data_IF_670687993066
#
_entry.id   IF_670687993066
#
_cell.length_a   1.000
_cell.length_b   1.000
_cell.length_c   1.000
_cell.angle_alpha   90.00
_cell.angle_beta   90.00
_cell.angle_gamma   90.00
#
_symmetry.space_group_name_H-M   'P 1'
#
loop_
_entity.id
_entity.type
_entity.pdbx_description
1 polymer ?
#
# COMPACT_ATOMS: atom_id res chain seq x y z
N UNK A 1 -0.62 -30.34 -1.81
CA UNK A 1 -0.86 -28.93 -0.70
C UNK A 1 -0.07 -28.15 -1.49
N UNK A 2 -0.63 -27.05 -1.61
CA UNK A 2 0.07 -25.99 -1.97
C UNK A 2 0.62 -25.21 -0.94
N UNK A 3 2.01 -25.02 -0.64
CA UNK A 3 2.71 -24.30 0.58
C UNK A 3 2.67 -22.56 -0.14
N UNK A 4 2.12 -21.78 0.74
CA UNK A 4 2.36 -20.04 0.75
C UNK A 4 3.12 -19.95 1.71
N UNK A 5 4.04 -19.10 1.40
CA UNK A 5 5.02 -18.31 2.11
C UNK A 5 4.49 -16.43 2.06
N UNK A 6 3.97 -16.13 3.41
CA UNK A 6 3.58 -15.35 3.83
C UNK A 6 4.24 -13.95 4.78
N UNK A 7 5.04 -12.97 3.30
CA UNK A 7 5.60 -11.91 4.37
C UNK A 7 4.99 -10.48 4.03
N UNK A 8 4.21 -10.16 5.02
CA UNK A 8 2.79 -9.95 5.31
C UNK A 8 2.93 -9.23 6.85
N UNK A 9 2.79 -8.30 6.99
CA UNK A 9 2.61 -7.41 8.18
C UNK A 9 0.57 -7.51 8.62
N UNK A 10 0.08 -7.92 9.73
CA UNK A 10 -1.10 -8.00 10.41
C UNK A 10 -1.12 -6.72 10.80
N UNK A 11 -0.71 -5.99 11.11
CA UNK A 11 -1.21 -4.51 11.80
C UNK A 11 -2.03 -3.73 11.01
N UNK A 12 -2.38 -3.34 9.85
CA UNK A 12 -3.18 -2.83 9.14
C UNK A 12 -4.38 -3.67 8.54
N UNK A 13 -5.81 -3.19 8.45
CA UNK A 13 -6.91 -3.88 7.99
C UNK A 13 -6.43 -4.06 6.63
N UNK A 14 -5.92 -3.48 6.08
CA UNK A 14 -5.72 -4.29 3.89
C UNK A 14 -5.14 -5.98 4.56
N UNK A 15 -4.40 -5.35 5.41
CA UNK A 15 -3.14 -6.98 5.54
C UNK A 15 -4.30 -8.02 6.00
N UNK A 16 -5.15 -7.69 6.99
CA UNK A 16 -6.05 -8.84 7.29
C UNK A 16 -7.05 -9.01 6.12
N UNK A 17 -7.83 -8.29 5.69
CA UNK A 17 -8.49 -8.92 4.34
C UNK A 17 -7.88 -9.35 3.92
N UNK A 18 -6.72 -9.31 2.85
CA UNK A 18 -5.83 -9.97 2.50
C UNK A 18 -5.61 -11.09 2.41
N UNK A 19 -5.42 -11.25 3.75
CA UNK A 19 -5.10 -13.00 4.34
C UNK A 19 -6.62 -13.47 4.14
N UNK A 20 -8.10 -13.08 4.66
CA UNK A 20 -9.34 -13.28 5.00
C UNK A 20 -9.67 -13.98 3.19
N UNK A 21 -9.26 -12.81 2.55
CA UNK A 21 -9.30 -13.25 0.76
C UNK A 21 -8.74 -14.39 0.21
N UNK A 22 -7.26 -14.47 0.23
CA UNK A 22 -7.12 -15.34 0.18
C UNK A 22 -7.39 -16.96 0.81
N UNK A 23 -7.65 -17.00 2.52
CA UNK A 23 -8.38 -18.14 3.16
C UNK A 23 -9.62 -18.79 2.46
N UNK A 24 -10.10 -17.37 1.91
CA UNK A 24 -11.35 -17.91 1.18
C UNK A 24 -11.44 -18.67 -0.30
N UNK A 25 -10.16 -18.03 -0.95
CA UNK A 25 -9.83 -18.23 -2.33
C UNK A 25 -9.05 -19.84 -2.15
N UNK A 26 -8.28 -20.15 -1.53
CA UNK A 26 -7.80 -21.33 -1.16
C UNK A 26 -9.16 -22.59 -0.18
N UNK A 27 -10.31 -22.23 0.27
CA UNK A 27 -11.52 -23.22 0.50
C UNK A 27 -12.03 -23.38 -1.06
N UNK A 28 -11.98 -22.54 -1.99
CA UNK A 28 -12.74 -22.62 -3.33
C UNK A 28 -12.26 -23.31 -4.31
N UNK A 29 -10.84 -23.40 -4.03
CA UNK A 29 -10.15 -23.86 -4.99
C UNK A 29 -8.61 -24.96 -5.06
N UNK A 30 -8.86 -25.25 -3.69
CA UNK A 30 -8.01 -26.45 -3.13
C UNK A 30 -7.12 -25.84 -1.88
N UNK A 31 -6.58 -26.92 -1.46
CA UNK A 31 -6.18 -26.62 -0.21
C UNK A 31 -4.79 -26.31 0.13
N UNK A 32 -4.67 -24.95 0.68
CA UNK A 32 -3.53 -24.41 0.39
C UNK A 32 -2.85 -24.45 1.96
N UNK A 33 -1.60 -24.47 2.53
CA UNK A 33 -0.89 -24.61 3.42
C UNK A 33 -0.24 -22.93 4.05
N UNK A 34 -1.00 -21.95 4.56
CA UNK A 34 -0.17 -20.74 5.02
C UNK A 34 0.72 -20.78 5.85
N UNK A 35 1.96 -20.28 5.32
CA UNK A 35 2.72 -19.61 6.30
C UNK A 35 3.42 -18.80 6.47
N UNK A 36 3.02 -17.75 7.83
CA UNK A 36 3.56 -16.42 7.97
C UNK A 36 5.07 -16.51 8.81
N UNK A 37 5.79 -15.62 8.18
CA UNK A 37 7.13 -15.68 8.88
C UNK A 37 6.79 -14.52 9.76
N UNK A 38 7.06 -14.70 10.95
CA UNK A 38 7.23 -13.89 12.20
C UNK A 38 7.23 -12.26 11.84
N UNK A 39 7.54 -11.22 12.53
CA UNK A 39 8.15 -10.08 11.46
C UNK A 39 9.55 -9.78 12.26
N UNK A 40 9.73 -10.29 13.55
CA UNK A 40 10.97 -10.49 14.28
C UNK A 40 11.91 -11.21 13.07
N UNK A 41 11.83 -12.08 12.82
CA UNK A 41 12.31 -13.38 11.73
C UNK A 41 13.06 -12.18 10.60
N UNK A 42 12.33 -11.29 9.83
CA UNK A 42 13.26 -10.70 9.02
C UNK A 42 14.21 -9.86 9.62
N UNK A 43 13.81 -9.07 11.18
CA UNK A 43 14.52 -8.63 11.70
C UNK A 43 16.31 -9.32 12.59
N UNK A 44 16.07 -10.26 12.62
CA UNK A 44 17.13 -11.13 13.78
C UNK A 44 17.65 -12.18 12.02
N UNK A 45 17.10 -12.43 11.32
CA UNK A 45 17.94 -13.41 10.32
C UNK A 45 18.50 -12.71 8.70
N UNK A 46 17.67 -11.45 8.39
CA UNK A 46 17.58 -10.77 7.38
C UNK A 46 17.17 -11.82 6.31
N UNK A 47 17.37 -10.87 4.76
CA UNK A 47 16.68 -11.80 4.19
C UNK A 47 17.00 -12.82 2.90
N UNK A 48 18.40 -13.08 3.77
CA UNK A 48 19.06 -14.74 3.51
C UNK A 48 18.64 -15.45 4.32
N UNK A 49 18.23 -15.02 5.50
CA UNK A 49 17.29 -15.81 6.64
C UNK A 49 15.99 -16.72 5.72
N UNK A 50 15.15 -15.34 5.34
CA UNK A 50 13.86 -15.75 4.52
C UNK A 50 14.13 -16.42 3.76
N UNK A 51 14.96 -16.58 2.73
CA UNK A 51 15.63 -17.70 1.27
C UNK A 51 15.74 -19.09 1.86
N UNK A 52 16.89 -18.92 3.15
CA UNK A 52 17.01 -20.42 3.47
C UNK A 52 15.90 -20.84 3.98
N UNK A 53 14.97 -20.14 5.09
CA UNK A 53 13.82 -20.73 5.28
C UNK A 53 12.63 -21.11 4.46
N UNK A 54 12.61 -20.33 3.01
CA UNK A 54 11.53 -20.94 2.24
C UNK A 54 12.28 -22.33 1.33
N UNK A 55 13.51 -22.26 1.24
CA UNK A 55 13.66 -23.04 0.39
C UNK A 55 13.50 -24.67 1.33
N UNK A 56 14.31 -24.43 2.88
CA UNK A 56 14.15 -25.92 3.53
C UNK A 56 11.97 -26.31 3.95
N UNK A 57 11.63 -25.16 3.58
CA UNK A 57 10.33 -25.47 3.99
C UNK A 57 9.42 -26.05 2.83
N UNK A 58 10.12 -25.73 1.52
CA UNK A 58 9.60 -26.20 0.03
C UNK A 58 8.38 -24.78 -0.11
N UNK A 59 8.61 -24.15 -0.26
CA UNK A 59 7.47 -22.74 -0.91
C UNK A 59 7.59 -23.13 -1.96
N UNK A 60 6.22 -23.39 -2.83
CA UNK A 60 5.44 -23.11 -3.46
C UNK A 60 5.22 -21.53 -4.11
N UNK A 61 5.07 -21.04 -3.25
CA UNK A 61 4.97 -19.61 -3.84
C UNK A 61 5.04 -18.67 -2.50
N UNK A 62 4.92 -17.41 -2.88
CA UNK A 62 5.26 -15.70 -1.69
C UNK A 62 4.65 -15.13 -2.10
N UNK A 63 3.62 -14.26 -0.85
CA UNK A 63 2.95 -13.33 -1.10
C UNK A 63 2.98 -12.32 -0.21
N UNK A 64 3.31 -10.80 -0.49
CA UNK A 64 3.83 -10.10 0.71
C UNK A 64 4.38 -9.35 0.16
N UNK A 65 5.67 -8.67 0.87
CA UNK A 65 6.36 -7.06 1.25
C UNK A 65 7.84 -8.04 0.46
N UNK A 66 8.51 -7.20 0.04
CA UNK A 66 10.18 -7.41 -0.38
C UNK A 66 10.71 -6.25 -0.76
N UNK A 67 11.87 -5.86 -0.40
CA UNK A 67 12.27 -4.76 -0.39
C UNK A 67 13.57 -4.80 -0.61
N UNK A 68 14.06 -6.21 -0.99
CA UNK A 68 15.68 -6.01 -1.36
C UNK A 68 15.50 -5.97 -2.99
N UNK A 69 16.27 -5.29 -3.63
CA UNK A 69 16.49 -5.66 -5.38
C UNK A 69 17.61 -6.11 -5.29
N UNK A 70 18.27 -6.33 -4.42
CA UNK A 70 19.74 -7.30 -4.69
C UNK A 70 19.30 -8.81 -4.79
N UNK A 71 18.31 -8.96 -4.30
CA UNK A 71 18.16 -10.50 -4.18
C UNK A 71 16.90 -10.69 -5.11
N UNK A 72 16.98 -11.46 -6.18
CA UNK A 72 15.84 -11.96 -7.17
C UNK A 72 14.98 -13.47 -6.36
N UNK A 73 14.17 -13.41 -5.69
CA UNK A 73 13.23 -14.53 -5.36
C UNK A 73 13.07 -15.34 -5.77
N UNK A 74 11.94 -14.64 -7.20
CA UNK A 74 12.07 -15.98 -8.70
C UNK A 74 12.80 -16.94 -8.26
N UNK A 75 14.37 -15.85 -9.20
CA UNK A 75 15.36 -16.82 -9.61
C UNK A 75 16.00 -17.54 -8.60
N UNK A 76 16.13 -17.45 -7.24
CA UNK A 76 16.67 -17.97 -6.29
C UNK A 76 15.88 -19.15 -5.72
N UNK A 77 14.48 -19.13 -5.97
CA UNK A 77 13.68 -20.37 -5.78
C UNK A 77 12.70 -20.76 -6.55
N UNK A 78 12.67 -20.50 -7.72
CA UNK A 78 12.24 -20.82 -8.95
C UNK A 78 10.78 -20.60 -8.75
N UNK A 79 9.98 -19.87 -7.73
CA UNK A 79 8.61 -19.93 -7.81
C UNK A 79 8.00 -18.87 -8.00
N UNK A 80 6.72 -18.56 -7.96
CA UNK A 80 5.49 -17.29 -8.27
C UNK A 80 6.01 -16.88 -6.81
N UNK A 81 5.94 -14.95 -7.44
CA UNK A 81 6.13 -14.51 -6.12
C UNK A 81 5.14 -12.91 -6.68
N UNK A 82 3.82 -13.03 -5.71
CA UNK A 82 3.52 -11.60 -5.84
C UNK A 82 3.51 -10.61 -4.76
N UNK A 83 3.81 -9.07 -4.78
CA UNK A 83 4.45 -8.61 -4.03
C UNK A 83 3.56 -7.30 -3.85
N UNK A 84 3.32 -6.96 -2.30
CA UNK A 84 2.57 -5.49 -1.74
C UNK A 84 3.37 -4.99 -1.02
N UNK A 85 4.19 -4.00 -2.10
CA UNK A 85 5.10 -3.60 -1.54
C UNK A 85 4.77 -2.07 -1.53
N UNK A 86 5.09 -1.34 -0.26
CA UNK A 86 4.15 0.25 0.00
C UNK A 86 5.35 1.40 -0.94
N UNK A 87 6.43 0.91 -1.09
CA UNK A 87 7.14 2.33 -1.32
C UNK A 87 7.32 2.06 -2.87
N UNK A 88 7.25 1.68 -3.70
CA UNK A 88 7.72 1.39 -5.00
C UNK A 88 6.56 -0.12 -5.76
N UNK A 89 6.03 -0.43 -6.88
CA UNK A 89 5.53 -0.69 -7.24
C UNK A 89 6.96 -2.14 -7.59
N UNK A 90 7.29 -3.29 -7.98
CA UNK A 90 7.90 -3.98 -8.78
C UNK A 90 7.70 -3.73 -10.24
N UNK A 91 9.07 -3.64 -10.61
CA UNK A 91 8.64 -4.07 -12.12
C UNK A 91 9.24 -5.90 -12.41
N UNK A 92 9.51 -6.21 -11.75
CA UNK A 92 10.46 -7.53 -11.52
C UNK A 92 9.05 -8.58 -11.26
N UNK A 93 8.43 -8.35 -10.56
CA UNK A 93 7.10 -9.49 -9.95
C UNK A 93 5.53 -8.68 -9.98
N UNK A 94 4.78 -9.79 -10.01
CA UNK A 94 3.51 -9.29 -9.86
C UNK A 94 3.31 -8.63 -8.74
N UNK A 95 2.21 -7.69 -9.39
CA UNK A 95 2.29 -6.27 -7.79
C UNK A 95 0.71 -6.56 -7.27
N UNK A 96 0.25 -6.78 -6.49
CA UNK A 96 -0.97 -6.85 -5.36
C UNK A 96 -1.08 -5.53 -5.45
N UNK A 97 -2.07 -4.52 -5.62
CA UNK A 97 -2.20 -3.71 -5.12
C UNK A 97 -3.86 -2.86 -5.09
N UNK A 98 -4.35 -1.69 -4.99
CA UNK A 98 -5.56 -1.34 -4.98
C UNK A 98 -5.81 -0.56 -5.98
N UNK A 99 -6.73 0.25 -6.58
CA UNK A 99 -7.05 1.17 -7.21
C UNK A 99 -6.97 2.52 -6.86
N UNK A 100 -5.79 2.80 -6.71
CA UNK A 100 -5.50 4.08 -5.84
C UNK A 100 -6.10 5.09 -6.79
N UNK A 101 -5.49 5.12 -7.50
CA UNK A 101 -6.23 6.33 -8.60
C UNK A 101 -7.56 6.49 -8.59
N UNK A 102 -8.27 5.73 -8.25
CA UNK A 102 -9.76 5.32 -8.78
C UNK A 102 -10.19 5.88 -7.53
N UNK A 103 -9.64 5.70 -6.55
CA UNK A 103 -10.50 5.90 -5.08
C UNK A 103 -10.13 7.41 -5.04
N UNK A 104 -8.63 7.89 -5.05
CA UNK A 104 -8.66 9.82 -5.65
C UNK A 104 -9.65 10.09 -6.40
N UNK A 105 -10.19 9.76 -7.63
CA UNK A 105 -10.68 10.14 -8.17
C UNK A 105 -12.34 10.22 -7.72
N UNK A 106 -12.46 9.10 -7.96
CA UNK A 106 -14.24 9.21 -6.47
C UNK A 106 -14.37 10.31 -5.54
N UNK A 107 -13.01 10.44 -4.71
CA UNK A 107 -12.96 11.40 -3.47
C UNK A 107 -13.11 12.57 -4.00
N UNK A 108 -12.28 13.26 -5.22
CA UNK A 108 -12.67 14.34 -6.27
C UNK A 108 -14.42 14.46 -6.51
N UNK A 109 -14.86 13.50 -6.88
CA UNK A 109 -16.12 13.23 -7.83
C UNK A 109 -17.21 13.96 -6.58
N UNK A 110 -16.96 12.92 -5.47
CA UNK A 110 -17.72 12.98 -4.10
C UNK A 110 -17.58 14.11 -3.52
N UNK A 111 -17.32 15.24 -3.50
CA UNK A 111 -16.19 16.77 -3.04
C UNK A 111 -17.41 17.26 -4.23
N UNK A 112 -17.04 17.50 -5.39
CA UNK A 112 -17.61 17.75 -6.59
C UNK A 112 -19.22 18.21 -6.52
N UNK A 113 -19.43 17.00 -5.98
CA UNK A 113 -21.10 16.76 -6.39
C UNK A 113 -21.77 17.45 -5.00
N UNK A 114 -21.12 18.24 -4.14
CA UNK A 114 -21.45 19.08 -2.93
C UNK A 114 -20.93 20.23 -2.70
N UNK A 115 -20.96 20.81 -4.34
CA UNK A 115 -20.25 22.14 -4.66
C UNK A 115 -18.51 22.25 -4.14
N UNK A 116 -18.04 21.66 -3.36
CA UNK A 116 -16.90 22.25 -3.02
C UNK A 116 -15.97 22.81 -4.20
N UNK A 117 -15.10 23.76 -4.27
CA UNK A 117 -14.40 24.41 -5.33
C UNK A 117 -12.84 24.51 -4.87
N UNK A 118 -12.58 24.40 -3.15
CA UNK A 118 -11.03 24.34 -3.16
C UNK A 118 -10.81 22.82 -2.74
N UNK A 119 -9.78 22.18 -3.51
CA UNK A 119 -9.78 20.18 -2.97
C UNK A 119 -8.42 20.12 -1.95
N UNK A 120 -8.15 19.98 -0.98
CA UNK A 120 -7.16 19.84 -0.31
C UNK A 120 -6.86 18.34 -0.15
N UNK A 121 -5.05 17.50 -0.22
CA UNK A 121 -4.54 16.30 0.42
C UNK A 121 -3.60 16.53 1.12
N UNK A 122 -4.18 15.43 1.85
CA UNK A 122 -3.00 15.24 3.02
C UNK A 122 -2.25 13.46 2.85
N UNK A 123 -1.21 13.53 2.61
CA UNK A 123 -0.49 12.42 2.28
C UNK A 123 0.88 11.88 3.00
N UNK A 124 0.91 11.10 2.61
CA UNK A 124 2.54 10.72 3.47
C UNK A 124 3.24 10.50 1.89
N UNK A 125 4.63 11.33 2.08
CA UNK A 125 5.31 11.36 1.42
C UNK A 125 6.22 9.84 0.35
N UNK A 126 6.22 9.65 -0.40
CA UNK A 126 7.23 8.43 -0.62
C UNK A 126 6.60 7.22 -0.47
N UNK A 127 5.16 6.81 -0.56
CA UNK A 127 4.39 5.71 -0.53
C UNK A 127 3.25 5.65 -1.34
N UNK A 128 3.69 4.84 -2.22
CA UNK A 128 2.95 4.62 -3.62
C UNK A 128 1.43 4.83 -3.55
N UNK A 129 0.56 4.01 -2.71
CA UNK A 129 -0.79 3.91 -2.34
C UNK A 129 -0.99 5.69 -1.98
N UNK A 130 0.00 6.46 -1.06
CA UNK A 130 -0.42 7.76 -1.10
C UNK A 130 -0.54 8.75 -2.03
N UNK A 131 1.39 8.38 -2.71
CA UNK A 131 1.02 9.25 -4.23
C UNK A 131 -0.07 8.93 -5.24
N UNK A 132 -0.25 7.64 -5.63
CA UNK A 132 -1.22 7.59 -6.25
C UNK A 132 -2.91 7.91 -6.12
N UNK A 133 -2.97 7.85 -4.56
CA UNK A 133 -4.42 8.68 -4.36
C UNK A 133 -4.38 10.21 -4.82
N UNK A 134 -3.29 10.46 -4.39
CA UNK A 134 -2.86 12.16 -4.61
C UNK A 134 -2.88 12.13 -6.46
N UNK A 135 -2.50 11.47 -7.24
CA UNK A 135 -2.49 11.11 -8.43
C UNK A 135 -4.05 11.66 -9.38
N UNK A 136 -4.79 10.73 -8.70
CA UNK A 136 -6.15 10.53 -9.13
C UNK A 136 -7.10 11.73 -8.46
N UNK A 137 -6.50 12.10 -7.31
CA UNK A 137 -7.52 12.93 -7.01
C UNK A 137 -7.54 14.48 -7.98
N UNK A 138 -5.78 14.75 -7.88
CA UNK A 138 -5.69 15.85 -8.53
C UNK A 138 -5.85 15.97 -10.11
N UNK A 139 -5.50 14.38 -10.74
CA UNK A 139 -6.08 15.14 -12.10
C UNK A 139 -7.78 15.40 -12.52
N UNK A 140 -8.59 14.67 -11.49
CA UNK A 140 -10.09 14.56 -11.23
C UNK A 140 -10.09 16.03 -10.98
N UNK A 141 -9.64 16.70 -9.81
CA UNK A 141 -9.71 18.59 -9.38
C UNK A 141 -9.58 19.10 -10.76
N UNK A 142 -8.40 19.21 -11.42
CA UNK A 142 -8.16 20.14 -12.63
C UNK A 142 -9.15 19.67 -14.01
N UNK A 143 -9.85 18.45 -13.29
CA UNK A 143 -10.89 18.04 -15.04
C UNK A 143 -12.11 18.68 -14.71
N UNK A 144 -12.37 19.10 -13.46
CA UNK A 144 -13.76 19.72 -12.84
C UNK A 144 -13.05 20.75 -12.53
N UNK A 145 -12.09 21.66 -12.88
CA UNK A 145 -12.16 22.87 -12.99
C UNK A 145 -11.97 23.76 -11.11
N UNK A 146 -11.69 22.98 -10.53
CA UNK A 146 -11.12 23.31 -9.07
C UNK A 146 -9.95 23.70 -8.76
N UNK A 147 -9.70 24.52 -7.48
CA UNK A 147 -7.98 24.43 -6.93
C UNK A 147 -7.72 23.77 -6.09
N UNK A 148 -6.54 22.81 -6.13
CA UNK A 148 -6.18 22.03 -5.92
C UNK A 148 -4.53 22.19 -5.09
N UNK A 149 -4.79 21.81 -3.32
CA UNK A 149 -3.70 21.71 -2.57
C UNK A 149 -3.03 20.74 -2.18
N UNK A 150 -1.94 20.51 -1.89
CA UNK A 150 -1.44 19.26 -0.81
C UNK A 150 -0.53 19.96 -0.04
N UNK A 151 -0.30 18.83 1.11
CA UNK A 151 0.44 18.70 2.02
C UNK A 151 1.00 16.75 2.14
N UNK A 152 2.45 17.11 1.87
CA UNK A 152 2.53 15.46 2.29
C UNK A 152 4.49 15.69 2.87
N UNK A 153 4.09 14.55 3.38
CA UNK A 153 5.95 14.71 4.85
C UNK A 153 6.36 13.17 4.95
N UNK A 154 6.73 13.16 5.03
CA UNK A 154 7.72 11.60 5.26
C UNK A 154 8.05 11.39 6.87
N UNK A 155 7.94 13.00 7.64
CA UNK A 155 7.92 12.87 9.26
C UNK A 155 6.52 12.44 10.37
N UNK A 156 7.05 12.00 11.19
CA UNK A 156 5.71 11.20 12.11
C UNK A 156 4.59 12.18 12.06
N UNK A 157 3.78 11.97 12.42
CA UNK A 157 2.66 12.84 13.03
C UNK A 157 2.89 14.07 14.20
N UNK A 158 3.64 13.88 15.21
CA UNK A 158 3.63 14.59 16.19
C UNK A 158 4.46 15.56 15.53
N UNK A 159 5.83 15.56 14.80
CA UNK A 159 6.26 16.48 13.97
C UNK A 159 6.13 17.46 13.18
N UNK A 160 4.84 16.81 12.50
CA UNK A 160 4.27 18.00 11.82
C UNK A 160 2.74 18.74 12.13
N UNK A 161 2.10 18.27 13.16
CA UNK A 161 0.96 18.75 13.87
C UNK A 161 1.04 20.11 13.78
N UNK A 162 1.92 20.90 13.98
CA UNK A 162 1.48 22.52 13.97
C UNK A 162 1.98 22.94 12.33
N UNK A 163 2.73 22.12 11.65
CA UNK A 163 2.98 22.32 10.28
C UNK A 163 1.50 22.30 9.66
N UNK A 164 0.90 21.14 9.86
CA UNK A 164 -0.78 20.71 9.21
C UNK A 164 -1.64 21.91 9.61
N UNK A 165 -1.30 22.14 10.91
CA UNK A 165 -2.36 23.11 11.71
C UNK A 165 -2.45 24.23 10.79
N UNK A 166 -1.07 24.89 10.56
CA UNK A 166 -0.99 25.96 9.96
C UNK A 166 -1.44 26.15 8.70
N UNK A 167 -1.17 25.03 8.06
CA UNK A 167 -1.44 25.03 6.73
C UNK A 167 -3.02 24.86 6.29
N UNK A 168 -4.11 24.03 7.31
CA UNK A 168 -5.22 24.20 6.78
C UNK A 168 -5.92 25.26 7.43
N UNK A 169 -5.04 26.12 8.18
CA UNK A 169 -5.62 27.36 8.60
C UNK A 169 -5.81 28.54 7.33
N UNK A 170 -4.19 28.53 6.26
CA UNK A 170 -4.24 29.66 5.46
C UNK A 170 -5.38 28.92 4.19
N UNK A 171 -5.25 27.70 4.00
CA UNK A 171 -6.34 27.22 2.71
C UNK A 171 -7.72 27.75 2.75
N UNK A 172 -8.38 28.48 1.74
CA UNK A 172 -9.12 28.73 1.13
C UNK A 172 -10.88 28.42 1.88
N UNK A 173 -11.84 28.79 1.93
CA UNK A 173 -12.79 28.05 3.03
C UNK A 173 -13.86 28.28 2.06
N UNK A 174 -14.86 27.26 1.96
CA UNK A 174 -14.69 26.03 2.44
C UNK A 174 -14.05 25.01 1.62
N UNK A 175 -13.12 24.47 1.92
CA UNK A 175 -11.98 23.17 1.56
C UNK A 175 -12.92 21.97 1.71
N UNK A 176 -12.59 20.85 0.74
CA UNK A 176 -12.76 19.74 0.98
C UNK A 176 -11.49 18.92 0.92
N UNK A 177 -11.34 18.24 2.38
CA UNK A 177 -10.13 17.62 2.71
C UNK A 177 -10.21 16.08 2.52
N UNK A 178 -9.03 15.79 2.16
CA UNK A 178 -8.94 14.55 1.17
C UNK A 178 -7.42 13.42 1.92
N UNK A 179 -7.32 13.01 3.49
CA UNK A 179 -6.10 12.41 3.85
C UNK A 179 -6.15 11.13 3.21
N UNK A 180 -4.76 10.74 2.68
CA UNK A 180 -4.57 9.66 2.17
C UNK A 180 -4.47 8.14 3.17
N UNK A 181 -4.90 8.26 4.79
CA UNK A 181 -5.06 7.26 5.65
C UNK A 181 -5.81 8.00 6.14
N UNK A 182 -6.83 7.05 7.67
CA UNK A 182 -7.57 7.83 9.11
C UNK A 182 -6.80 7.54 10.84
#
# INVERSE_FOLDING_TARGET
MIKILLLIDYSSEFDRKLLRGLVQYSKENGPWLFYRLPSYYSAMYGEQGILKWAKEWKADAIIGQWHNDTIDLQKELNIPVVLQNYHHRSVTYSNLTGDYKGTGRMAAQFFAKRMFRNFAYFGIKGVVWSDERRQGYHQEVKRIGGDFFSFESDKQEDEIRMEVSQWLQELPKPVALFCCDD
#
